data_IF_908856216943
#
_entry.id   IF_908856216943
#
_cell.length_a   1.000
_cell.length_b   1.000
_cell.length_c   1.000
_cell.angle_alpha   90.00
_cell.angle_beta   90.00
_cell.angle_gamma   90.00
#
_symmetry.space_group_name_H-M   'P 1'
#
loop_
_entity.id
_entity.type
_entity.pdbx_description
1 polymer ?
#
# COMPACT_ATOMS: atom_id res chain seq x y z
N UNK A 1 -2.14 -14.96 13.79
CA UNK A 1 -2.32 -13.75 13.00
C UNK A 1 -1.04 -12.92 13.65
N UNK A 2 -0.65 -12.01 12.80
CA UNK A 2 0.38 -10.88 13.26
C UNK A 2 -0.10 -9.64 12.74
N UNK A 3 -0.50 -8.98 13.96
CA UNK A 3 -0.83 -7.87 14.19
C UNK A 3 0.22 -6.45 14.49
N UNK A 4 0.67 -6.11 13.01
CA UNK A 4 2.31 -5.36 13.08
C UNK A 4 1.58 -3.80 13.29
N UNK A 5 2.40 -3.30 13.14
CA UNK A 5 1.82 -1.26 12.85
C UNK A 5 1.41 -1.60 11.79
N UNK A 6 0.00 -0.44 11.92
CA UNK A 6 -0.35 -0.16 10.10
C UNK A 6 0.22 1.42 10.27
N UNK A 7 0.80 1.42 9.28
CA UNK A 7 1.60 2.93 8.85
C UNK A 7 0.38 3.39 7.59
N UNK A 8 -0.03 4.59 7.91
CA UNK A 8 -1.06 5.69 6.89
C UNK A 8 0.27 6.30 6.13
N UNK A 9 0.11 6.21 5.08
CA UNK A 9 0.41 7.14 4.04
C UNK A 9 -0.21 8.48 3.11
N UNK A 10 -0.26 9.33 2.90
CA UNK A 10 -0.89 10.14 1.74
C UNK A 10 0.47 10.67 0.64
N UNK A 11 0.73 10.26 -0.39
CA UNK A 11 1.52 10.13 -1.27
C UNK A 11 1.25 11.53 -2.21
N UNK A 12 1.86 12.07 -2.05
CA UNK A 12 1.86 13.50 -2.91
C UNK A 12 3.14 13.41 -4.53
N UNK A 13 3.57 12.28 -4.76
CA UNK A 13 4.14 12.10 -5.53
C UNK A 13 4.57 10.63 -5.80
N UNK A 14 5.14 10.16 -7.30
CA UNK A 14 5.45 9.22 -7.41
C UNK A 14 6.82 8.55 -6.35
N UNK A 15 7.51 10.13 -6.11
CA UNK A 15 8.29 9.16 -5.17
C UNK A 15 8.38 8.49 -3.42
N UNK A 16 7.48 8.61 -3.55
CA UNK A 16 6.55 8.41 -2.53
C UNK A 16 6.36 6.98 -1.79
N UNK A 17 6.47 6.64 -3.41
CA UNK A 17 5.80 4.93 -3.14
C UNK A 17 7.32 3.49 -2.51
N UNK A 18 8.62 4.18 -2.70
CA UNK A 18 9.61 3.49 -1.90
C UNK A 18 9.51 3.57 -0.69
N UNK A 19 9.10 4.62 -0.06
CA UNK A 19 8.57 4.44 1.20
C UNK A 19 7.86 3.39 1.54
N UNK A 20 6.72 3.28 1.19
CA UNK A 20 5.41 2.86 1.07
C UNK A 20 6.30 0.86 1.01
N UNK A 21 6.77 0.73 -0.16
CA UNK A 21 7.31 -0.88 -0.39
C UNK A 21 8.28 -1.30 0.74
N UNK A 22 9.10 0.29 0.85
CA UNK A 22 10.11 -0.31 2.26
C UNK A 22 9.26 -0.73 3.47
N UNK A 23 8.08 -0.20 3.79
CA UNK A 23 7.34 -0.74 4.80
C UNK A 23 6.59 -2.06 4.56
N UNK A 24 6.14 -2.31 3.28
CA UNK A 24 5.50 -3.65 3.06
C UNK A 24 6.72 -4.42 3.08
N UNK A 25 8.00 -4.25 2.98
CA UNK A 25 8.73 -5.17 2.46
C UNK A 25 8.92 -5.71 4.31
N UNK A 26 8.94 -5.01 4.85
CA UNK A 26 9.34 -4.79 6.24
C UNK A 26 8.48 -5.89 7.44
N UNK A 27 7.12 -6.11 6.37
CA UNK A 27 6.16 -6.55 7.21
C UNK A 27 4.83 -6.25 7.66
N UNK A 28 5.09 -5.18 7.29
CA UNK A 28 4.10 -3.93 8.09
C UNK A 28 2.98 -3.52 7.16
N UNK A 29 1.80 -3.75 7.69
CA UNK A 29 0.69 -2.85 6.73
C UNK A 29 0.88 -1.79 6.66
N UNK A 30 0.10 -1.26 5.13
CA UNK A 30 0.27 0.44 4.62
C UNK A 30 -0.89 0.37 4.43
N UNK A 31 -1.46 1.66 4.95
CA UNK A 31 -2.61 2.60 4.39
C UNK A 31 -2.55 3.80 3.48
N UNK A 32 -2.73 3.82 2.08
CA UNK A 32 -2.64 4.50 1.01
C UNK A 32 -3.76 5.27 0.41
N UNK A 33 -3.61 6.37 0.97
CA UNK A 33 -4.84 7.15 0.37
C UNK A 33 -3.92 8.03 -0.86
N UNK A 34 -4.53 8.04 -1.88
CA UNK A 34 -4.80 8.57 -2.83
C UNK A 34 -5.18 9.82 -3.94
N UNK A 35 -5.74 10.18 -2.44
CA UNK A 35 -6.25 11.39 -3.36
C UNK A 35 -5.73 12.89 -3.60
N UNK A 36 -4.67 12.58 -3.00
CA UNK A 36 -3.38 14.22 -3.68
C UNK A 36 -2.71 13.47 -4.58
N UNK A 37 -3.06 12.54 -5.12
CA UNK A 37 -2.20 12.68 -6.40
C UNK A 37 -3.55 12.82 -7.98
N UNK A 38 -2.37 13.24 -8.75
CA UNK A 38 -3.35 13.10 -9.66
C UNK A 38 -3.27 12.12 -10.28
N UNK A 39 -4.45 11.91 -11.27
CA UNK A 39 -5.68 10.61 -11.64
C UNK A 39 -4.15 9.97 -11.75
N UNK A 40 -3.57 10.10 -13.04
CA UNK A 40 -2.66 8.94 -13.72
C UNK A 40 -1.75 8.61 -12.85
N UNK A 41 -1.70 9.66 -11.83
CA UNK A 41 -0.19 9.13 -10.89
C UNK A 41 -0.73 8.19 -10.31
N UNK A 42 -1.71 8.58 -9.68
CA UNK A 42 -2.37 7.60 -8.69
C UNK A 42 -2.75 6.05 -9.50
N UNK A 43 -2.71 5.94 -10.79
CA UNK A 43 -3.07 4.88 -11.31
C UNK A 43 -1.25 4.01 -11.67
N UNK A 44 -0.61 4.67 -11.58
CA UNK A 44 1.11 4.37 -11.88
C UNK A 44 1.39 3.54 -10.28
N UNK A 45 1.07 4.54 -9.33
CA UNK A 45 1.37 4.22 -8.09
C UNK A 45 0.79 2.80 -7.24
N UNK A 46 -0.12 2.91 -7.70
CA UNK A 46 -1.36 1.77 -7.00
C UNK A 46 -0.91 0.65 -8.18
N UNK A 47 -0.10 0.53 -9.68
CA UNK A 47 0.27 -0.90 -10.48
C UNK A 47 1.61 -1.10 -9.63
N UNK A 48 2.39 -0.12 -8.94
CA UNK A 48 3.31 -0.65 -8.69
C UNK A 48 3.43 -1.39 -7.52
N UNK A 49 2.45 -0.51 -6.56
CA UNK A 49 2.52 -1.17 -5.04
C UNK A 49 1.56 -2.27 -5.21
N UNK A 50 1.19 -2.70 -6.64
CA UNK A 50 0.17 -4.24 -6.38
C UNK A 50 1.22 -5.16 -6.96
N UNK A 51 2.21 -4.43 -8.19
CA UNK A 51 3.03 -5.10 -8.29
C UNK A 51 4.17 -5.71 -6.95
N UNK A 52 4.20 -4.89 -6.52
CA UNK A 52 4.93 -5.13 -5.33
C UNK A 52 4.82 -6.35 -4.43
N UNK A 53 2.81 -6.13 -3.63
CA UNK A 53 2.40 -6.74 -2.88
C UNK A 53 2.34 -8.20 -2.91
N UNK A 54 2.05 -8.12 -4.83
CA UNK A 54 2.07 -9.52 -5.67
C UNK A 54 3.22 -10.40 -4.70
N UNK A 55 4.51 -9.36 -5.43
CA UNK A 55 5.90 -10.56 -5.03
C UNK A 55 5.63 -10.92 -3.79
N UNK A 56 5.40 -9.80 -2.96
CA UNK A 56 5.35 -10.40 -1.52
C UNK A 56 4.25 -11.90 -0.62
N UNK A 57 3.21 -11.88 -1.60
CA UNK A 57 2.15 -12.81 -1.54
C UNK A 57 1.50 -12.54 -0.12
N UNK A 58 1.40 -10.86 -0.74
CA UNK A 58 0.01 -10.07 0.07
C UNK A 58 -0.74 -9.82 -0.73
N UNK A 59 -1.98 -9.21 -0.22
CA UNK A 59 -3.01 -8.66 -0.88
C UNK A 59 -3.36 -7.02 -0.88
N UNK A 60 -4.37 -6.90 -1.63
CA UNK A 60 -4.62 -5.30 -1.45
C UNK A 60 -6.12 -5.14 -1.15
N UNK A 61 -6.23 -4.20 -0.63
CA UNK A 61 -7.97 -4.05 -0.34
C UNK A 61 -8.35 -2.70 -0.70
N UNK A 62 -9.44 -2.25 -1.17
CA UNK A 62 -9.90 -0.95 -1.57
C UNK A 62 -10.72 -1.01 0.26
N UNK A 63 -10.43 0.36 0.72
CA UNK A 63 -11.06 0.08 1.99
C UNK A 63 -12.51 1.88 1.80
N UNK A 64 -12.08 2.23 0.96
CA UNK A 64 -13.33 3.42 0.52
C UNK A 64 -12.63 4.18 -0.64
N UNK A 65 -13.45 5.02 -1.42
CA UNK A 65 -12.99 6.01 -2.24
C UNK A 65 -11.31 6.21 -1.79
N UNK A 66 -10.26 6.08 -3.30
CA UNK A 66 -8.98 6.48 -3.14
C UNK A 66 -8.38 6.39 -1.36
N UNK A 67 -8.85 4.85 -0.88
CA UNK A 67 -8.19 4.36 0.17
C UNK A 67 -7.99 3.23 0.03
N UNK A 68 -6.66 2.77 0.37
CA UNK A 68 -6.37 1.21 -0.15
C UNK A 68 -5.66 0.49 0.93
N UNK A 69 -5.55 -0.56 1.32
CA UNK A 69 -4.84 -1.37 2.34
C UNK A 69 -4.35 -2.31 1.70
N UNK A 70 -2.57 -1.98 1.87
CA UNK A 70 -1.84 -3.39 1.76
C UNK A 70 -1.05 -4.16 2.88
N UNK A 71 -1.20 -5.16 2.66
CA UNK A 71 -1.09 -6.28 3.85
C UNK A 71 -0.03 -7.06 3.02
N UNK A 72 1.21 -7.43 3.66
CA UNK A 72 1.97 -8.37 3.24
C UNK A 72 1.61 -9.42 3.68
N UNK A 73 2.56 -10.54 3.23
CA UNK A 73 2.41 -12.15 3.38
C UNK A 73 2.21 -12.04 4.79
N UNK A 74 1.90 -12.81 5.56
CA UNK A 74 1.64 -13.08 6.77
C UNK A 74 0.55 -12.91 8.38
N UNK A 75 0.20 -11.58 7.24
CA UNK A 75 -0.82 -10.88 7.80
C UNK A 75 -2.46 -11.09 7.52
N UNK A 76 -3.34 -11.62 8.34
CA UNK A 76 -4.33 -11.69 8.10
C UNK A 76 -5.59 -10.29 8.23
N UNK A 77 -6.54 -10.18 7.39
CA UNK A 77 -7.35 -9.23 7.25
C UNK A 77 -9.00 -9.63 7.52
N UNK A 78 -9.28 -9.57 8.37
CA UNK A 78 -10.55 -9.50 9.00
C UNK A 78 -11.67 -8.73 8.42
#
# INVERSE_FOLDING_TARGET
VQKGPVTVFHPKSFKDVEKIISTLKNGQQAVVHTGELAKDTAYRVLDMLCGAIYALDGGVYEMENNIFLFTPHGIEVK
#
